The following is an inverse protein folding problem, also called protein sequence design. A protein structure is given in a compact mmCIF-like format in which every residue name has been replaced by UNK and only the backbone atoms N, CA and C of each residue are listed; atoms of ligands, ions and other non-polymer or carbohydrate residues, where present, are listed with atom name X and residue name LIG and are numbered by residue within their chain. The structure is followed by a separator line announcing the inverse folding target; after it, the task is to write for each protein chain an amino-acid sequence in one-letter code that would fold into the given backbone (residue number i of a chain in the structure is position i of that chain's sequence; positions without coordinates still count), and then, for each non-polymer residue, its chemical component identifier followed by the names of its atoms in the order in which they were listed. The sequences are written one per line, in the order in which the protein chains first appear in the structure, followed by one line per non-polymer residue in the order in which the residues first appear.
data_IF_013227584776
#
_entry.id   IF_013227584776
#
_cell.length_a   1.000
_cell.length_b   1.000
_cell.length_c   1.000
_cell.angle_alpha   90.00
_cell.angle_beta   90.00
_cell.angle_gamma   90.00
#
_symmetry.space_group_name_H-M   'P 1'
#
loop_
_entity.id
_entity.type
_entity.pdbx_description
1 polymer ?
#
# COMPACT_ATOMS: atom_id res chain seq x y z
N UNK A 1 16.06 1.38 17.95
CA UNK A 1 15.47 1.81 17.02
C UNK A 1 15.65 0.64 16.14
N UNK A 2 15.05 -0.53 15.43
CA UNK A 2 15.10 -1.80 14.57
C UNK A 2 15.19 -0.99 13.02
N UNK A 3 16.01 -1.01 12.63
CA UNK A 3 15.95 -1.30 10.72
C UNK A 3 15.35 -1.93 10.32
N UNK A 4 14.87 -1.97 9.12
CA UNK A 4 14.60 -3.22 8.20
C UNK A 4 15.51 -4.23 8.20
N UNK A 5 14.83 -5.40 8.62
CA UNK A 5 15.65 -6.61 8.87
C UNK A 5 16.26 -7.47 7.81
N UNK A 6 16.97 -6.76 6.76
CA UNK A 6 18.32 -6.61 5.82
C UNK A 6 19.55 -6.45 5.75
N UNK A 7 20.06 -6.97 6.38
CA UNK A 7 21.23 -6.74 6.90
C UNK A 7 22.23 -5.47 5.58
N UNK A 8 21.91 -5.28 4.45
CA UNK A 8 22.42 -4.62 3.35
C UNK A 8 21.66 -3.97 2.51
N UNK A 9 20.57 -4.03 2.54
CA UNK A 9 19.10 -3.33 2.53
C UNK A 9 19.20 -1.41 2.31
N UNK A 10 19.63 -1.16 1.29
CA UNK A 10 19.42 0.48 0.79
C UNK A 10 18.10 0.58 -0.07
N UNK A 11 17.71 1.72 0.38
CA UNK A 11 16.80 1.80 -0.65
C UNK A 11 16.75 2.51 -1.44
N UNK A 12 16.46 2.04 -2.92
CA UNK A 12 16.04 2.80 -3.92
C UNK A 12 15.24 4.19 -4.20
N UNK A 13 15.23 5.26 -5.16
CA UNK A 13 13.93 5.75 -5.70
C UNK A 13 12.42 4.74 -5.97
N UNK A 14 12.65 3.85 -6.60
CA UNK A 14 11.81 2.66 -6.76
C UNK A 14 11.58 1.76 -5.85
N UNK A 15 11.93 2.12 -4.05
CA UNK A 15 11.74 1.44 -3.12
C UNK A 15 10.54 1.27 -2.80
N UNK A 16 9.70 0.74 -2.31
CA UNK A 16 8.60 1.04 -1.92
C UNK A 16 8.53 0.36 -0.64
N UNK A 17 7.73 0.08 0.26
CA UNK A 17 7.05 -0.52 1.35
C UNK A 17 5.17 -0.74 1.49
N UNK A 18 4.77 -1.48 1.59
CA UNK A 18 3.23 -1.45 1.63
C UNK A 18 2.86 -1.30 2.81
N UNK A 19 1.81 -0.13 3.41
CA UNK A 19 1.23 0.52 4.33
C UNK A 19 1.18 -0.21 5.45
N UNK A 20 0.89 -1.76 5.43
CA UNK A 20 1.24 -2.95 6.59
C UNK A 20 2.22 -2.86 8.04
N UNK A 21 3.51 -2.09 7.25
CA UNK A 21 4.88 -2.15 7.44
C UNK A 21 5.03 -0.63 8.94
N UNK A 22 3.86 0.12 8.69
CA UNK A 22 3.63 1.26 9.07
C UNK A 22 2.85 1.19 10.00
N UNK A 23 2.84 1.76 11.62
CA UNK A 23 1.38 1.65 12.26
C UNK A 23 0.75 2.86 11.90
N UNK A 24 -0.43 2.58 12.13
CA UNK A 24 -1.97 3.19 11.86
C UNK A 24 -2.02 5.15 12.24
N UNK A 25 -0.86 5.31 12.97
CA UNK A 25 -0.76 6.69 14.05
C UNK A 25 0.46 7.47 13.03
N UNK A 26 1.38 6.88 12.04
CA UNK A 26 2.20 7.49 10.96
C UNK A 26 1.08 8.13 9.56
N UNK A 27 -0.02 7.74 9.82
CA UNK A 27 -0.69 7.99 8.41
C UNK A 27 -1.52 9.17 9.05
N UNK A 28 -1.32 10.29 7.78
CA UNK A 28 -2.65 11.18 7.71
C UNK A 28 -3.19 11.46 6.77
N UNK A 29 -4.50 11.97 6.86
CA UNK A 29 -5.37 12.65 5.67
C UNK A 29 -5.59 13.65 5.24
N UNK A 30 -5.12 13.87 4.23
CA UNK A 30 -5.97 15.02 3.08
C UNK A 30 -6.33 15.00 2.16
N UNK A 31 -7.26 15.53 1.55
CA UNK A 31 -8.27 15.56 0.21
C UNK A 31 -8.45 13.77 -0.23
N UNK A 32 -9.17 12.83 0.52
CA UNK A 32 -8.85 11.78 0.34
C UNK A 32 -8.00 11.08 0.27
N UNK A 33 -6.75 11.55 0.16
CA UNK A 33 -5.36 10.62 -0.02
C UNK A 33 -4.69 10.74 1.35
N UNK A 34 -4.37 9.48 1.62
CA UNK A 34 -3.24 9.03 2.66
C UNK A 34 -2.08 9.22 2.13
N UNK A 35 -1.55 10.01 3.49
CA UNK A 35 0.17 9.84 3.34
C UNK A 35 1.03 9.79 4.82
N UNK A 36 2.04 9.38 4.92
CA UNK A 36 3.22 8.45 5.44
C UNK A 36 3.32 10.36 5.93
N UNK A 37 3.52 10.32 7.61
CA UNK A 37 4.32 11.32 8.01
C UNK A 37 5.74 11.39 8.37
N UNK A 38 6.35 12.69 8.19
CA UNK A 38 7.69 12.95 7.65
C UNK A 38 8.38 12.11 9.24
N UNK A 39 9.12 11.13 9.38
CA UNK A 39 9.99 10.99 10.10
C UNK A 39 9.20 9.35 10.36
N UNK A 40 8.72 9.04 9.44
CA UNK A 40 8.05 7.85 9.92
C UNK A 40 8.56 6.62 9.79
N UNK A 41 9.01 5.39 11.12
CA UNK A 41 9.98 4.64 10.59
C UNK A 41 9.03 2.68 10.30
N UNK A 42 9.16 2.36 9.47
CA UNK A 42 8.82 1.19 9.18
C UNK A 42 8.98 -0.15 10.61
N UNK A 43 7.43 -0.15 11.60
CA UNK A 43 8.14 -0.64 12.75
C UNK A 43 7.63 -1.62 12.60
N UNK A 44 6.64 -2.33 11.80
CA UNK A 44 5.98 -3.59 11.68
C UNK A 44 6.53 -4.35 10.99
N UNK A 45 7.67 -5.22 11.20
CA UNK A 45 8.28 -6.55 10.51
C UNK A 45 7.88 -7.58 11.56
N UNK A 46 6.62 -8.45 10.59
CA UNK A 46 6.02 -9.82 10.91
C UNK A 46 7.72 -10.89 10.84
N UNK A 47 7.97 -11.25 12.44
CA UNK A 47 8.94 -12.12 12.14
C UNK A 47 8.50 -13.83 11.52
N UNK A 48 9.14 -14.29 10.60
CA UNK A 48 8.69 -15.58 9.69
C UNK A 48 7.63 -16.34 10.54
N UNK A 49 8.21 -16.11 11.96
CA UNK A 49 7.14 -17.75 12.73
C UNK A 49 5.53 -17.48 12.47
N UNK A 50 5.17 -16.07 11.61
CA UNK A 50 3.81 -15.49 12.03
C UNK A 50 2.76 -15.28 10.76
N UNK A 51 3.24 -16.23 10.04
CA UNK A 51 2.83 -16.66 8.45
C UNK A 51 1.13 -16.59 9.13
N UNK A 52 0.52 -15.70 9.36
CA UNK A 52 -1.02 -15.43 9.27
C UNK A 52 -1.54 -15.75 7.73
N UNK A 53 -2.22 -16.72 7.40
CA UNK A 53 -2.45 -16.92 5.75
C UNK A 53 -3.39 -15.68 5.57
N UNK A 54 -2.62 -14.88 4.76
CA UNK A 54 -3.32 -13.71 3.92
C UNK A 54 -4.16 -14.89 3.10
N UNK A 55 -5.71 -14.78 3.51
CA UNK A 55 -6.78 -15.52 2.30
C UNK A 55 -6.64 -14.46 0.73
N UNK A 56 -5.95 -14.31 0.10
CA UNK A 56 -6.10 -13.89 -1.36
C UNK A 56 -7.51 -13.44 -1.27
N UNK A 57 -7.72 -12.46 -1.13
CA UNK A 57 -8.88 -11.43 -1.14
C UNK A 57 -9.00 -11.22 -2.78
N UNK A 58 -9.54 -12.22 -3.05
CA UNK A 58 -10.12 -11.59 -4.23
C UNK A 58 -10.24 -10.41 -4.27
N UNK A 59 -9.83 -9.53 -5.36
CA UNK A 59 -10.53 -7.73 -5.32
C UNK A 59 -11.94 -8.41 -5.75
N UNK A 60 -12.96 -8.75 -4.82
CA UNK A 60 -14.32 -8.09 -5.05
C UNK A 60 -14.39 -7.64 -5.44
N UNK A 61 -14.79 -7.47 -7.07
CA UNK A 61 -15.25 -6.27 -8.09
C UNK A 61 -16.39 -5.53 -7.34
N UNK A 62 -16.47 -5.49 -6.58
CA UNK A 62 -17.54 -5.02 -5.77
C UNK A 62 -17.89 -3.41 -5.87
N UNK A 63 -18.51 -2.99 -6.68
CA UNK A 63 -18.85 -1.12 -6.57
C UNK A 63 -17.59 -0.57 -7.47
N UNK A 64 -17.37 -0.81 -8.59
CA UNK A 64 -16.86 0.45 -9.31
C UNK A 64 -17.93 1.69 -9.10
N UNK A 65 -17.30 3.21 -8.87
CA UNK A 65 -18.06 4.31 -8.96
C UNK A 65 -18.29 4.49 -10.77
N UNK A 66 -19.63 5.57 -10.97
CA UNK A 66 -20.09 5.86 -12.18
C UNK A 66 -18.78 6.26 -12.94
N UNK A 67 -17.57 7.10 -11.90
CA UNK A 67 -16.10 7.64 -12.73
C UNK A 67 -15.08 6.46 -13.06
N UNK A 68 -15.09 5.67 -12.60
CA UNK A 68 -14.88 4.42 -12.93
C UNK A 68 -15.26 3.45 -14.07
N UNK A 69 -16.48 3.79 -13.96
CA UNK A 69 -17.35 3.22 -15.77
C UNK A 69 -16.61 3.93 -17.05
N UNK A 70 -16.95 5.51 -17.19
CA UNK A 70 -16.79 6.70 -17.76
C UNK A 70 -15.41 6.22 -18.63
N UNK A 71 -14.91 6.25 -17.85
CA UNK A 71 -12.99 6.08 -17.90
C UNK A 71 -12.80 4.77 -18.57
N UNK A 72 -13.60 3.34 -18.55
CA UNK A 72 -13.60 2.47 -19.01
C UNK A 72 -14.13 2.71 -20.62
N UNK A 73 -15.34 3.33 -20.62
CA UNK A 73 -15.99 3.76 -22.04
C UNK A 73 -14.79 4.52 -23.15
N UNK A 74 -14.25 4.93 -22.66
CA UNK A 74 -13.25 6.28 -23.33
C UNK A 74 -12.14 5.60 -23.85
N UNK A 75 -11.79 4.21 -23.20
CA UNK A 75 -10.34 3.71 -23.53
C UNK A 75 -10.99 2.84 -25.07
N UNK A 76 -12.29 2.73 -25.09
CA UNK A 76 -12.70 1.43 -26.67
C UNK A 76 -13.07 2.70 -27.18
N UNK A 77 -12.73 3.95 -27.40
CA UNK A 77 -13.37 4.82 -28.70
C UNK A 77 -12.27 5.12 -29.53
N UNK A 78 -11.43 4.52 -29.63
CA UNK A 78 -10.09 4.33 -30.70
C UNK A 78 -9.18 3.57 -31.30
N UNK A 79 -10.48 2.48 -31.64
CA UNK A 79 -9.97 1.40 -32.78
C UNK A 79 -11.08 1.89 -34.10
#
# INVERSE_FOLDING_TARGET
MEKMPRRDWTPSRWSKLCSVHFADNCFYQVNNKTYLRQGSVPTMFSSPASKTKWSRRKRSRLQFDEASLLCQQLKHKHR
#
